data_IF_321122250018
#
_entry.id   IF_321122250018
#
_cell.length_a   1.000
_cell.length_b   1.000
_cell.length_c   1.000
_cell.angle_alpha   90.00
_cell.angle_beta   90.00
_cell.angle_gamma   90.00
#
_symmetry.space_group_name_H-M   'P 1'
#
loop_
_entity.id
_entity.type
_entity.pdbx_description
1 polymer ?
#
# COMPACT_ATOMS: atom_id res chain seq x y z
N UNK A 1 17.33 -10.03 -37.18
CA UNK A 1 18.59 -10.01 -36.23
C UNK A 1 19.71 -9.58 -36.84
N UNK A 2 20.09 -9.28 -38.29
CA UNK A 2 21.01 -9.54 -39.22
C UNK A 2 21.32 -7.77 -39.78
N UNK A 3 19.66 -7.13 -40.09
CA UNK A 3 20.03 -6.26 -39.87
C UNK A 3 20.23 -4.73 -39.47
N UNK A 4 19.96 -5.64 -38.14
CA UNK A 4 19.78 -4.51 -36.61
C UNK A 4 21.98 -4.64 -36.46
N UNK A 5 22.16 -5.61 -36.47
CA UNK A 5 23.89 -6.02 -36.65
C UNK A 5 24.16 -4.87 -37.85
N UNK A 6 23.84 -5.13 -38.95
CA UNK A 6 24.16 -4.23 -40.34
C UNK A 6 24.46 -2.99 -39.78
N UNK A 7 23.49 -2.47 -39.82
CA UNK A 7 23.26 -0.58 -39.40
C UNK A 7 23.96 -0.52 -38.32
N UNK A 8 24.38 -1.26 -37.00
CA UNK A 8 25.49 -0.87 -36.15
C UNK A 8 26.67 -0.82 -36.55
N UNK A 9 26.93 -1.69 -37.77
CA UNK A 9 28.38 -1.71 -38.08
C UNK A 9 28.44 -0.47 -39.29
N UNK A 10 27.75 -0.34 -39.85
CA UNK A 10 28.07 0.66 -40.77
C UNK A 10 26.53 1.79 -40.77
N UNK A 11 26.55 3.02 -40.01
CA UNK A 11 25.23 3.58 -39.64
C UNK A 11 24.96 4.62 -40.89
N UNK A 12 25.99 5.37 -41.59
CA UNK A 12 25.79 5.42 -43.14
C UNK A 12 25.21 4.59 -44.02
N UNK A 13 25.19 3.28 -43.86
CA UNK A 13 24.43 2.57 -45.42
C UNK A 13 23.02 3.00 -45.52
N UNK A 14 22.40 3.11 -46.36
CA UNK A 14 21.56 3.92 -47.00
C UNK A 14 20.59 2.40 -46.74
N UNK A 15 21.02 1.42 -47.41
CA UNK A 15 20.13 -0.06 -47.65
C UNK A 15 19.70 -0.31 -46.38
N UNK A 16 20.63 -0.59 -45.72
CA UNK A 16 20.73 -1.10 -44.60
C UNK A 16 19.75 -0.78 -43.38
N UNK A 17 19.66 0.37 -43.36
CA UNK A 17 18.28 1.41 -42.93
C UNK A 17 17.46 1.03 -43.20
N UNK A 18 17.07 1.56 -44.63
CA UNK A 18 15.74 0.85 -45.07
C UNK A 18 15.31 -0.35 -45.27
N UNK A 19 15.75 -1.77 -45.23
CA UNK A 19 16.09 -2.69 -44.66
C UNK A 19 15.16 -2.76 -42.89
N UNK A 20 16.10 -2.22 -42.76
CA UNK A 20 15.82 -2.27 -41.25
C UNK A 20 14.51 -1.84 -40.74
N UNK A 21 14.22 -0.28 -41.19
CA UNK A 21 12.71 0.30 -41.61
C UNK A 21 11.68 -0.78 -41.90
N UNK A 22 11.88 -1.14 -43.20
CA UNK A 22 11.10 -2.00 -43.97
C UNK A 22 10.80 -3.52 -42.53
N UNK A 23 11.47 -3.97 -41.76
CA UNK A 23 11.84 -4.81 -41.15
C UNK A 23 10.68 -4.32 -39.72
N UNK A 24 10.90 -3.22 -39.17
CA UNK A 24 10.26 -2.68 -38.11
C UNK A 24 8.84 -2.55 -38.52
N UNK A 25 8.84 -2.20 -39.81
CA UNK A 25 6.90 -1.58 -39.91
C UNK A 25 6.35 -3.04 -40.26
N UNK A 26 7.03 -4.58 -40.67
CA UNK A 26 6.16 -5.88 -40.41
C UNK A 26 6.19 -6.11 -39.10
N UNK A 27 7.21 -6.18 -38.34
CA UNK A 27 7.01 -6.39 -37.24
C UNK A 27 6.14 -5.69 -35.93
N UNK A 28 5.32 -4.44 -36.62
CA UNK A 28 4.50 -4.02 -35.75
C UNK A 28 2.99 -4.02 -36.74
N UNK A 29 3.10 -4.18 -37.72
CA UNK A 29 1.61 -5.03 -38.24
C UNK A 29 1.66 -6.42 -37.78
N UNK A 30 2.71 -6.74 -37.51
CA UNK A 30 2.19 -8.07 -36.58
C UNK A 30 1.80 -8.55 -35.33
N UNK A 31 2.29 -7.51 -34.54
CA UNK A 31 2.00 -6.72 -33.35
C UNK A 31 0.09 -6.26 -33.06
N UNK A 32 0.51 -5.52 -33.99
CA UNK A 32 -0.56 -4.80 -34.16
C UNK A 32 -2.18 -5.84 -34.51
N UNK A 33 -1.91 -7.03 -35.12
CA UNK A 33 -2.60 -8.24 -35.58
C UNK A 33 -3.09 -8.66 -34.40
N UNK A 34 -1.81 -9.20 -33.75
CA UNK A 34 -1.58 -10.03 -32.16
C UNK A 34 -3.04 -9.22 -31.38
N UNK A 35 -2.37 -7.57 -31.02
CA UNK A 35 -3.56 -6.72 -30.02
C UNK A 35 -5.11 -6.85 -30.49
N UNK A 36 -5.04 -6.42 -32.09
CA UNK A 36 -5.98 -6.67 -32.41
C UNK A 36 -7.17 -8.64 -31.72
N UNK A 37 -6.53 -9.27 -32.04
CA UNK A 37 -7.07 -10.45 -31.86
C UNK A 37 -7.07 -10.30 -30.52
N UNK A 38 -6.34 -9.82 -29.88
CA UNK A 38 -6.42 -10.10 -28.04
C UNK A 38 -7.62 -9.34 -27.57
N UNK A 39 -8.08 -8.31 -28.07
CA UNK A 39 -9.15 -6.96 -27.53
C UNK A 39 -10.31 -7.44 -27.99
N UNK A 40 -10.32 -8.53 -29.59
CA UNK A 40 -11.53 -9.02 -29.86
C UNK A 40 -11.99 -10.36 -29.04
N UNK A 41 -11.42 -10.60 -28.16
CA UNK A 41 -11.51 -11.70 -27.39
C UNK A 41 -11.34 -11.21 -25.46
N UNK A 42 -11.75 -9.93 -25.79
CA UNK A 42 -11.99 -9.55 -24.37
C UNK A 42 -10.63 -9.10 -23.64
N UNK A 43 -9.79 -9.87 -23.94
CA UNK A 43 -7.97 -10.36 -23.34
C UNK A 43 -7.76 -8.75 -23.27
N UNK A 44 -7.82 -7.60 -22.39
CA UNK A 44 -7.34 -6.56 -22.44
C UNK A 44 -5.50 -6.11 -22.14
N UNK A 45 -5.09 -7.27 -21.47
CA UNK A 45 -4.02 -7.41 -20.84
C UNK A 45 -3.11 -7.42 -22.04
N UNK A 46 -3.40 -8.76 -22.54
CA UNK A 46 -2.01 -9.32 -23.82
C UNK A 46 -2.76 -7.90 -24.83
N UNK A 47 -3.67 -7.68 -25.32
CA UNK A 47 -3.60 -6.41 -26.13
C UNK A 47 -2.82 -5.49 -25.80
N UNK A 48 -2.60 -4.82 -24.79
CA UNK A 48 -2.27 -3.67 -24.47
C UNK A 48 -0.59 -3.84 -24.94
N UNK A 49 0.15 -5.15 -24.35
CA UNK A 49 1.67 -5.28 -24.25
C UNK A 49 1.62 -5.86 -26.22
N UNK A 50 1.03 -6.22 -26.99
CA UNK A 50 1.13 -6.70 -28.30
C UNK A 50 0.98 -4.93 -29.09
N UNK A 51 -0.16 -3.41 -28.63
CA UNK A 51 -0.28 -2.61 -29.25
C UNK A 51 0.91 -1.68 -28.43
N UNK A 52 1.44 -2.07 -27.77
CA UNK A 52 2.77 -0.95 -27.04
C UNK A 52 4.49 -0.97 -28.18
N UNK A 53 4.37 -2.85 -28.40
CA UNK A 53 5.46 -3.08 -28.96
C UNK A 53 5.23 -2.73 -30.56
N UNK A 54 4.08 -3.08 -31.10
CA UNK A 54 3.44 -2.32 -32.31
C UNK A 54 3.63 -0.42 -32.31
N UNK A 55 3.60 -0.20 -31.62
CA UNK A 55 3.85 1.34 -31.09
C UNK A 55 5.47 2.35 -30.89
N UNK A 56 6.30 0.99 -30.07
CA UNK A 56 7.52 0.85 -30.10
C UNK A 56 8.18 1.06 -31.81
N UNK A 57 7.39 -0.24 -32.17
CA UNK A 57 8.06 -0.12 -33.82
C UNK A 57 7.93 0.76 -35.05
N UNK A 58 6.71 1.46 -34.68
CA UNK A 58 6.10 2.40 -35.65
C UNK A 58 5.84 3.04 -34.86
N UNK A 59 6.17 4.37 -33.89
CA UNK A 59 5.74 5.42 -33.43
C UNK A 59 4.36 6.15 -34.16
N UNK A 60 4.55 6.45 -35.69
CA UNK A 60 4.16 7.43 -36.57
C UNK A 60 2.62 6.93 -37.09
N UNK A 61 2.53 5.27 -36.37
CA UNK A 61 1.05 5.14 -36.54
C UNK A 61 0.39 5.22 -35.90
N UNK A 62 -0.92 6.11 -36.44
CA UNK A 62 -2.00 6.88 -35.08
C UNK A 62 -3.20 6.06 -35.13
N UNK A 63 -3.19 4.79 -35.79
CA UNK A 63 -4.51 3.87 -35.41
C UNK A 63 -4.10 2.98 -34.15
N UNK A 64 -2.36 2.23 -34.07
CA UNK A 64 -2.15 1.61 -33.40
C UNK A 64 -1.99 2.72 -32.36
N UNK A 65 -1.79 3.39 -32.00
CA UNK A 65 -1.86 4.08 -30.85
C UNK A 65 -3.20 4.78 -30.48
N UNK A 66 -4.07 4.97 -31.13
CA UNK A 66 -5.63 4.96 -31.07
C UNK A 66 -6.32 3.63 -30.27
N UNK A 67 -5.69 2.75 -31.00
CA UNK A 67 -6.18 0.66 -30.10
C UNK A 67 -5.36 0.78 -28.96
N UNK A 68 -4.09 1.23 -28.69
CA UNK A 68 -3.64 1.16 -27.42
C UNK A 68 -4.78 2.04 -26.07
N UNK A 69 -4.75 2.96 -26.31
CA UNK A 69 -5.29 3.65 -25.87
C UNK A 69 -7.12 3.22 -25.42
N UNK A 70 -7.72 2.53 -26.07
CA UNK A 70 -8.80 2.01 -26.29
C UNK A 70 -8.72 0.44 -25.94
N UNK A 71 -7.74 0.01 -25.89
CA UNK A 71 -7.33 -1.35 -24.87
C UNK A 71 -6.98 -0.82 -23.66
N UNK A 72 -6.06 0.14 -23.24
CA UNK A 72 -6.37 0.39 -21.50
C UNK A 72 -7.57 1.08 -21.08
N UNK A 73 -8.32 1.62 -21.81
CA UNK A 73 -9.55 2.13 -21.48
C UNK A 73 -10.58 1.03 -21.09
N UNK A 74 -10.69 -0.03 -21.79
CA UNK A 74 -11.35 -1.00 -21.33
C UNK A 74 -10.79 -1.95 -20.72
N UNK A 75 -9.42 -2.26 -20.65
CA UNK A 75 -8.74 -3.02 -19.37
C UNK A 75 -9.27 -2.65 -17.96
N UNK A 76 -8.99 -0.67 -17.96
CA UNK A 76 -9.98 -0.05 -16.84
C UNK A 76 -10.91 -0.28 -16.53
N UNK A 77 -12.08 0.02 -17.60
CA UNK A 77 -13.13 -0.26 -17.19
C UNK A 77 -13.46 -1.88 -16.40
N UNK A 78 -12.97 -2.90 -17.44
CA UNK A 78 -12.91 -4.52 -17.19
C UNK A 78 -12.80 -4.37 -15.36
N UNK A 79 -11.51 -3.81 -15.27
CA UNK A 79 -11.11 -3.84 -13.65
C UNK A 79 -11.77 -3.05 -12.79
N UNK A 80 -12.88 -2.29 -13.33
CA UNK A 80 -13.74 -0.61 -12.45
C UNK A 80 -15.03 -1.92 -12.30
N UNK A 81 -15.57 -2.67 -13.26
CA UNK A 81 -16.56 -3.37 -13.26
C UNK A 81 -16.77 -4.43 -12.87
N UNK A 82 -15.61 -5.61 -12.80
CA UNK A 82 -15.89 -6.58 -12.07
C UNK A 82 -16.25 -6.95 -10.20
N UNK A 83 -16.46 -5.59 -10.13
CA UNK A 83 -16.64 -5.72 -8.70
C UNK A 83 -17.88 -4.85 -8.18
N UNK A 84 -18.84 -4.82 -8.64
CA UNK A 84 -20.19 -4.44 -8.32
C UNK A 84 -20.27 -2.83 -8.02
N UNK A 85 -19.69 -2.26 -9.01
CA UNK A 85 -19.60 -0.69 -9.10
C UNK A 85 -19.10 0.21 -7.80
N UNK A 86 -18.12 -0.21 -6.93
CA UNK A 86 -16.79 0.31 -6.01
C UNK A 86 -15.64 -0.95 -6.31
N UNK A 87 -14.88 0.16 -6.02
CA UNK A 87 -12.98 -0.67 -6.56
C UNK A 87 -12.47 -1.40 -5.66
N UNK A 88 -12.16 -2.54 -5.79
CA UNK A 88 -11.32 -3.39 -4.57
C UNK A 88 -11.21 -2.87 -3.36
N UNK A 89 -10.36 -1.56 -3.95
CA UNK A 89 -9.58 -0.56 -3.01
C UNK A 89 -10.82 -0.31 -2.09
N UNK A 90 -11.76 0.65 -2.34
CA UNK A 90 -12.95 1.05 -1.78
C UNK A 90 -13.26 -0.16 -0.95
N UNK A 91 -13.58 -1.18 -1.57
CA UNK A 91 -13.99 -2.57 -0.74
C UNK A 91 -13.32 -3.24 0.51
N UNK A 92 -11.80 -2.76 0.44
CA UNK A 92 -10.62 -3.28 1.05
C UNK A 92 -10.55 -1.57 2.05
N UNK A 93 -10.90 -0.95 1.68
CA UNK A 93 -10.76 0.28 2.51
C UNK A 93 -12.23 0.30 3.57
N UNK A 94 -12.73 0.08 2.82
CA UNK A 94 -14.26 -0.18 3.93
C UNK A 94 -14.01 -1.67 5.21
N UNK A 95 -13.74 -2.63 4.99
CA UNK A 95 -13.09 -3.11 5.71
C UNK A 95 -12.24 -3.25 6.56
N UNK A 96 -11.61 -2.79 5.75
CA UNK A 96 -10.20 -2.21 6.77
C UNK A 96 -10.22 -0.69 7.90
N UNK A 97 -11.44 -0.19 7.30
CA UNK A 97 -11.75 1.26 8.35
C UNK A 97 -11.95 0.17 9.90
N UNK A 98 -12.20 -0.82 10.17
CA UNK A 98 -12.90 -1.06 11.34
C UNK A 98 -11.67 -1.70 12.05
N UNK A 99 -10.71 -2.43 11.07
CA UNK A 99 -9.21 -3.28 11.04
C UNK A 99 -8.56 -2.32 11.78
N UNK A 100 -7.87 -2.66 13.26
CA UNK A 100 -6.61 -1.90 13.47
C UNK A 100 -5.63 -2.16 11.70
N UNK A 101 -4.69 -0.91 11.94
CA UNK A 101 -3.29 -1.17 10.81
C UNK A 101 -2.97 -2.37 11.40
N UNK A 102 -2.32 -3.30 10.17
CA UNK A 102 -1.25 -4.54 10.43
C UNK A 102 0.16 -3.91 11.26
N UNK A 103 0.34 -4.29 12.30
CA UNK A 103 1.56 -4.27 12.90
C UNK A 103 1.59 -3.19 14.11
N UNK A 104 0.24 -2.72 14.46
CA UNK A 104 -0.09 -2.03 15.55
C UNK A 104 -0.78 -2.28 16.19
N UNK A 105 -0.73 -3.43 16.69
CA UNK A 105 -1.19 -4.57 17.92
C UNK A 105 -1.08 -4.96 18.82
N UNK A 106 -1.26 -4.64 19.68
CA UNK A 106 -1.25 -4.81 21.68
C UNK A 106 -0.16 -6.33 21.37
N UNK A 107 1.23 -6.37 22.20
CA UNK A 107 1.93 -7.71 21.67
C UNK A 107 0.52 -9.02 22.70
N UNK A 108 0.35 -9.64 21.20
CA UNK A 108 -0.80 -10.86 21.97
C UNK A 108 0.07 -11.89 23.05
N UNK A 109 -0.56 -12.31 24.01
CA UNK A 109 0.07 -13.22 25.44
C UNK A 109 0.85 -12.52 26.19
N UNK A 110 0.96 -11.42 26.30
CA UNK A 110 1.84 -10.62 27.13
C UNK A 110 1.52 -10.75 28.70
N UNK A 111 2.29 -11.95 29.55
CA UNK A 111 1.91 -11.99 30.85
C UNK A 111 2.24 -10.83 32.13
N UNK A 112 0.98 -10.34 32.10
CA UNK A 112 1.44 -9.36 33.37
C UNK A 112 1.52 -10.41 34.52
N UNK A 113 2.10 -9.77 35.82
CA UNK A 113 1.78 -10.37 36.92
C UNK A 113 0.74 -11.03 37.56
N UNK A 114 0.72 -11.91 38.01
CA UNK A 114 -0.48 -12.73 38.59
C UNK A 114 -1.59 -11.64 39.16
N UNK A 115 -0.53 -10.73 39.89
CA UNK A 115 -1.40 -9.88 40.93
C UNK A 115 -0.85 -8.47 40.78
N UNK A 116 -1.56 -7.40 40.06
CA UNK A 116 -1.29 -6.04 40.78
C UNK A 116 -2.05 -5.18 41.44
N UNK A 117 -1.71 -4.53 42.70
CA UNK A 117 -2.59 -4.06 43.48
C UNK A 117 -1.79 -2.66 43.88
N UNK A 118 -2.94 -1.67 43.57
CA UNK A 118 -2.58 -0.02 43.38
C UNK A 118 -3.43 0.31 44.84
N UNK A 119 -3.50 1.45 45.65
CA UNK A 119 -3.97 1.95 46.48
C UNK A 119 -3.83 3.67 46.81
N UNK A 120 -4.60 4.25 45.91
CA UNK A 120 -4.36 5.63 46.15
C UNK A 120 -3.68 6.24 44.88
N UNK A 121 -2.89 5.15 44.50
CA UNK A 121 -2.01 5.60 43.57
C UNK A 121 -2.15 6.63 42.21
N UNK A 122 -0.88 7.30 41.66
CA UNK A 122 -1.00 8.01 40.80
C UNK A 122 -1.24 7.20 39.25
N UNK A 123 -2.25 7.70 38.52
CA UNK A 123 -2.98 7.15 37.28
C UNK A 123 -1.97 6.60 36.15
N UNK A 124 -1.00 8.20 36.12
CA UNK A 124 0.22 7.92 35.42
C UNK A 124 1.02 6.96 35.98
N UNK A 125 1.27 6.42 37.12
CA UNK A 125 2.36 5.64 37.75
C UNK A 125 2.06 4.01 37.46
N UNK A 126 0.01 3.87 37.48
CA UNK A 126 0.09 2.67 37.42
C UNK A 126 -0.25 2.07 35.62
N UNK A 127 -0.58 3.37 35.07
CA UNK A 127 -0.53 2.95 33.66
C UNK A 127 1.24 2.88 33.30
N UNK A 128 2.03 2.98 33.25
CA UNK A 128 3.64 3.09 33.40
C UNK A 128 3.94 1.88 34.08
N UNK A 129 3.74 1.37 35.17
CA UNK A 129 3.66 0.10 36.01
C UNK A 129 3.11 -0.86 35.08
N UNK A 130 1.96 -0.91 34.58
CA UNK A 130 1.27 -2.03 33.29
C UNK A 130 2.37 -2.35 31.39
N UNK A 131 2.72 -0.79 31.46
CA UNK A 131 3.14 -0.88 30.33
C UNK A 131 4.54 -1.83 30.39
N UNK A 132 5.36 -1.22 31.91
CA UNK A 132 6.75 -1.91 31.84
C UNK A 132 6.20 -3.55 32.03
N UNK A 133 5.40 -3.66 32.75
CA UNK A 133 5.16 -5.54 32.46
C UNK A 133 4.84 -5.94 31.39
N UNK A 134 4.64 -5.24 30.83
CA UNK A 134 4.09 -6.00 29.21
C UNK A 134 5.38 -5.01 28.09
N UNK A 135 6.57 -4.99 28.87
CA UNK A 135 7.37 -4.12 27.87
C UNK A 135 7.12 -3.39 26.71
N UNK A 136 6.07 -2.99 27.25
CA UNK A 136 5.47 -1.18 25.93
C UNK A 136 5.57 0.02 26.42
N UNK A 137 6.44 0.76 25.32
CA UNK A 137 6.28 2.36 25.75
C UNK A 137 5.25 3.14 25.54
N UNK A 138 5.28 3.81 26.56
CA UNK A 138 3.96 4.45 26.75
C UNK A 138 4.32 5.68 27.23
N UNK A 139 3.24 6.51 26.17
CA UNK A 139 3.37 7.96 25.98
C UNK A 139 1.98 8.43 27.00
N UNK A 140 1.73 10.14 26.62
CA UNK A 140 0.78 10.60 27.53
C UNK A 140 0.78 11.71 26.60
N UNK A 141 -0.84 12.07 26.26
CA UNK A 141 -1.11 13.23 25.33
C UNK A 141 -1.10 14.60 26.77
N UNK A 142 -0.87 15.67 25.73
CA UNK A 142 -0.55 16.47 26.94
C UNK A 142 -1.69 16.85 27.71
N UNK A 143 -2.77 16.83 26.94
CA UNK A 143 -4.14 17.04 27.98
C UNK A 143 -4.07 15.81 28.53
N UNK A 144 -3.34 14.50 29.73
CA UNK A 144 -3.60 13.95 30.24
C UNK A 144 -3.66 14.95 31.56
N UNK A 145 -4.72 13.93 32.52
CA UNK A 145 -4.38 14.92 33.82
C UNK A 145 -4.46 13.33 34.24
N UNK A 146 -3.19 13.54 35.82
CA UNK A 146 -2.85 12.58 36.60
C UNK A 146 -4.12 12.55 37.55
N UNK A 147 -4.41 11.70 38.33
CA UNK A 147 -5.45 11.57 38.84
C UNK A 147 -5.20 10.17 39.96
N UNK A 148 -5.73 10.08 41.54
CA UNK A 148 -5.62 8.92 42.09
C UNK A 148 -6.54 7.83 41.69
N UNK A 149 -6.06 6.75 41.51
CA UNK A 149 -6.69 5.17 41.25
C UNK A 149 -6.64 4.41 42.08
N UNK A 150 -7.61 3.51 42.76
CA UNK A 150 -7.45 2.26 44.04
C UNK A 150 -7.94 1.39 42.79
N UNK A 151 -6.83 -0.01 42.23
CA UNK A 151 -7.04 -1.06 41.04
C UNK A 151 -6.39 -2.02 41.72
N UNK A 152 -7.14 -2.84 41.47
CA UNK A 152 -6.77 -4.78 41.64
C UNK A 152 -6.88 -5.36 40.65
N UNK A 153 -5.76 -5.76 40.15
CA UNK A 153 -5.52 -6.68 38.80
C UNK A 153 -5.08 -7.97 39.10
N UNK A 154 -6.22 -8.91 38.67
CA UNK A 154 -5.54 -10.46 38.87
C UNK A 154 -5.68 -10.97 37.50
N UNK A 155 -4.79 -12.07 37.64
CA UNK A 155 -5.09 -13.12 36.39
C UNK A 155 -5.43 -12.32 35.11
N UNK A 156 -5.35 -11.04 35.30
CA UNK A 156 -5.96 -10.15 33.64
C UNK A 156 -4.82 -10.36 32.42
N UNK A 157 -5.63 -9.80 31.50
CA UNK A 157 -4.57 -9.85 30.31
C UNK A 157 -4.04 -8.51 30.08
N UNK A 158 -3.10 -8.08 29.09
CA UNK A 158 -2.65 -6.72 28.85
C UNK A 158 -4.30 -5.99 28.58
N UNK A 159 -4.27 -6.28 27.15
CA UNK A 159 -6.01 -5.58 26.96
C UNK A 159 -7.26 -5.48 28.22
N UNK A 160 -7.42 -6.35 29.18
CA UNK A 160 -8.67 -6.13 30.03
C UNK A 160 -7.91 -5.10 31.23
N UNK A 161 -6.58 -5.08 31.44
CA UNK A 161 -6.16 -4.60 32.34
C UNK A 161 -5.87 -2.84 31.91
N UNK A 162 -5.74 -2.83 30.64
CA UNK A 162 -5.76 -0.68 30.15
C UNK A 162 -7.08 -0.67 29.92
N UNK A 163 -8.03 -1.65 29.56
CA UNK A 163 -9.70 -1.15 29.30
C UNK A 163 -10.26 -1.11 30.70
N UNK A 164 -9.73 -1.27 31.79
CA UNK A 164 -10.03 -1.74 33.21
C UNK A 164 -9.73 -0.13 33.62
N UNK A 165 -8.45 0.21 33.46
CA UNK A 165 -7.67 1.79 33.76
C UNK A 165 -8.07 2.96 33.09
N UNK A 166 -8.42 2.49 31.72
CA UNK A 166 -8.93 3.52 30.83
C UNK A 166 -10.23 4.17 31.41
N UNK A 167 -10.99 2.76 31.46
CA UNK A 167 -12.83 3.15 31.97
C UNK A 167 -12.42 3.99 33.72
N UNK A 168 -11.74 3.62 34.72
CA UNK A 168 -11.65 4.60 35.67
C UNK A 168 -11.10 5.60 35.82
N UNK A 169 -10.14 5.74 34.58
CA UNK A 169 -9.59 7.30 34.29
C UNK A 169 -9.88 8.10 33.24
N UNK A 170 -11.44 7.78 32.90
CA UNK A 170 -11.96 8.17 31.61
C UNK A 170 -11.00 8.70 30.47
N UNK A 171 -10.07 7.96 30.04
CA UNK A 171 -8.88 7.87 29.02
C UNK A 171 -9.51 6.54 27.95
N UNK A 172 -8.81 6.99 27.22
CA UNK A 172 -8.24 5.41 25.95
C UNK A 172 -7.56 5.61 25.80
N UNK A 173 -6.96 4.09 25.13
CA UNK A 173 -5.16 4.03 24.57
C UNK A 173 -5.40 3.80 23.38
N UNK A 174 -4.32 4.83 22.55
CA UNK A 174 -3.83 3.96 20.89
C UNK A 174 -2.77 3.69 20.60
N UNK A 175 -2.60 2.45 20.07
CA UNK A 175 -1.24 2.35 19.93
C UNK A 175 -0.60 2.78 18.38
N UNK A 176 0.49 3.78 18.33
CA UNK A 176 0.68 4.74 18.10
C UNK A 176 1.77 4.61 17.23
N UNK A 177 2.88 3.99 17.48
CA UNK A 177 4.30 3.14 16.93
C UNK A 177 4.34 1.38 17.41
N UNK A 178 5.46 1.02 17.22
CA UNK A 178 5.32 -0.37 17.20
C UNK A 178 5.47 -0.47 18.63
N UNK A 179 5.11 -1.18 19.57
CA UNK A 179 5.17 -1.21 21.51
C UNK A 179 4.60 -0.59 21.67
N UNK A 180 4.01 0.60 21.15
CA UNK A 180 4.36 2.07 21.96
C UNK A 180 2.24 2.54 22.10
N UNK A 181 2.28 2.81 22.97
CA UNK A 181 0.96 3.51 23.55
C UNK A 181 0.40 4.28 23.60
N UNK A 182 -0.11 5.18 23.36
CA UNK A 182 -0.43 6.81 23.94
C UNK A 182 -1.55 6.55 24.81
N UNK A 183 -1.98 7.41 25.78
CA UNK A 183 -2.90 7.26 26.87
C UNK A 183 -3.23 9.05 26.53
N UNK A 184 -4.86 8.99 26.27
CA UNK A 184 -5.32 10.05 25.93
C UNK A 184 -6.61 10.23 26.70
N UNK A 185 -6.69 11.54 26.83
CA UNK A 185 -8.38 12.53 27.40
C UNK A 185 -9.69 12.12 26.76
N UNK A 186 -10.92 11.06 27.01
CA UNK A 186 -12.08 10.51 26.09
C UNK A 186 -12.58 11.65 26.05
N UNK A 187 -12.14 12.61 25.19
CA UNK A 187 -13.21 13.53 25.09
C UNK A 187 -13.37 13.30 23.14
N UNK A 188 -14.69 13.84 22.90
CA UNK A 188 -15.07 14.01 21.14
C UNK A 188 -14.24 14.55 21.04
N UNK A 189 -13.34 15.85 20.63
CA UNK A 189 -12.12 16.28 20.24
C UNK A 189 -10.90 15.65 20.10
N UNK A 190 -10.81 14.70 20.87
CA UNK A 190 -9.08 14.30 21.28
C UNK A 190 -9.30 12.65 20.61
N UNK A 191 -10.80 12.20 20.74
CA UNK A 191 -11.52 11.26 19.70
C UNK A 191 -10.69 11.02 17.85
N UNK A 192 -11.84 12.69 17.52
CA UNK A 192 -11.45 12.07 16.30
C UNK A 192 -9.83 12.81 16.00
N UNK A 193 -8.92 13.49 16.33
CA UNK A 193 -7.81 14.29 16.60
C UNK A 193 -6.90 12.86 16.11
N UNK A 194 -7.57 11.45 17.29
CA UNK A 194 -6.48 10.27 17.35
C UNK A 194 -7.07 9.27 16.27
N UNK A 195 -8.31 9.74 15.59
CA UNK A 195 -8.77 8.96 14.55
C UNK A 195 -8.21 9.76 12.89
N UNK A 196 -8.07 11.18 12.89
CA UNK A 196 -7.61 11.20 11.87
C UNK A 196 -5.93 10.83 11.56
N UNK A 197 -5.18 10.92 12.88
CA UNK A 197 -3.69 10.79 13.02
C UNK A 197 -3.21 9.34 12.73
N UNK A 198 -3.93 8.47 12.00
CA UNK A 198 -3.37 7.50 11.28
C UNK A 198 -2.74 7.22 10.41
N UNK A 199 -0.84 7.60 10.26
CA UNK A 199 0.35 7.38 9.29
C UNK A 199 -0.38 5.87 9.43
N UNK A 200 -1.05 5.56 7.98
CA UNK A 200 -0.85 4.87 6.99
C UNK A 200 0.13 4.40 6.44
N UNK A 201 0.92 3.57 7.10
CA UNK A 201 2.09 2.56 6.31
C UNK A 201 1.51 1.32 6.00
N UNK A 202 1.59 1.79 4.35
CA UNK A 202 0.57 0.30 3.96
C UNK A 202 1.86 0.05 3.80
N UNK A 203 1.88 -1.78 4.26
CA UNK A 203 2.69 -2.90 4.10
C UNK A 203 1.34 -3.58 3.22
N UNK A 204 2.25 -3.64 1.88
CA UNK A 204 2.05 -4.74 0.55
C UNK A 204 2.41 -5.92 1.60
N UNK A 205 1.11 -7.06 1.92
CA UNK A 205 1.37 -8.20 2.13
C UNK A 205 1.96 -9.22 1.34
N UNK A 206 3.13 -9.42 1.55
CA UNK A 206 3.03 -10.91 0.70
C UNK A 206 2.09 -11.71 -0.19
N UNK A 207 2.23 -10.79 -1.03
CA UNK A 207 1.55 -11.41 -2.87
C UNK A 207 2.21 -10.44 -3.82
N UNK A 208 3.23 -11.24 -4.71
CA UNK A 208 3.77 -10.54 -5.25
C UNK A 208 3.54 -9.47 -5.92
N UNK A 209 5.45 -8.70 -5.40
CA UNK A 209 6.07 -7.29 -5.91
C UNK A 209 5.65 -6.85 -6.84
N UNK A 210 5.81 -8.13 -7.97
CA UNK A 210 6.15 -8.09 -9.38
C UNK A 210 4.85 -7.22 -10.06
N UNK A 211 3.57 -7.77 -9.81
CA UNK A 211 2.35 -7.37 -10.40
C UNK A 211 2.37 -5.71 -10.02
N UNK A 212 2.66 -5.50 -8.66
CA UNK A 212 2.08 -3.77 -8.01
C UNK A 212 3.18 -3.20 -8.85
N UNK A 213 4.28 -3.39 -9.36
CA UNK A 213 5.10 -2.71 -9.93
C UNK A 213 4.69 -2.88 -11.68
N UNK A 214 4.14 -3.77 -12.28
CA UNK A 214 3.36 -3.12 -13.41
C UNK A 214 2.10 -2.62 -13.16
N UNK A 215 1.15 -2.66 -12.25
CA UNK A 215 0.58 -1.97 -12.28
C UNK A 215 0.93 -0.55 -12.14
N UNK A 216 1.98 0.21 -11.30
CA UNK A 216 2.64 1.06 -11.29
C UNK A 216 3.18 1.96 -12.39
N UNK A 217 3.45 1.14 -13.50
CA UNK A 217 4.53 1.44 -14.77
C UNK A 217 3.21 1.86 -15.98
N UNK A 218 1.85 1.62 -15.19
CA UNK A 218 0.97 1.93 -16.38
C UNK A 218 0.35 3.35 -16.03
N UNK A 219 0.21 3.50 -14.63
CA UNK A 219 0.03 5.15 -14.36
C UNK A 219 0.83 5.81 -14.20
N UNK A 220 2.08 5.80 -13.77
CA UNK A 220 2.75 6.65 -14.14
C UNK A 220 3.45 7.09 -15.16
N UNK A 221 3.23 7.92 -16.31
CA UNK A 221 3.87 8.61 -17.44
C UNK A 221 4.83 9.52 -17.04
N UNK A 222 6.13 8.91 -16.40
CA UNK A 222 6.63 9.68 -16.02
C UNK A 222 8.11 9.26 -16.26
N UNK A 223 8.98 10.13 -17.44
CA UNK A 223 9.71 9.80 -18.23
C UNK A 223 11.16 9.78 -16.62
N UNK A 224 12.20 8.92 -16.64
CA UNK A 224 13.03 9.12 -15.26
C UNK A 224 13.00 8.64 -14.03
N UNK A 225 12.69 7.36 -13.61
CA UNK A 225 13.22 7.17 -12.18
C UNK A 225 14.14 6.59 -12.12
N UNK A 226 15.64 7.17 -11.41
CA UNK A 226 16.73 6.62 -11.30
C UNK A 226 17.20 5.66 -10.11
N UNK A 227 17.04 4.53 -10.12
CA UNK A 227 16.98 3.73 -8.81
C UNK A 227 18.56 3.73 -8.24
N UNK A 228 18.07 3.83 -6.85
CA UNK A 228 19.33 3.67 -5.92
C UNK A 228 19.11 2.34 -5.29
N UNK A 229 20.13 1.76 -5.86
CA UNK A 229 19.30 -0.13 -4.89
C UNK A 229 20.59 -0.42 -4.03
N UNK A 230 19.81 -0.30 -3.10
CA UNK A 230 20.45 -1.09 -1.72
C UNK A 230 19.37 -0.97 -0.79
N UNK A 231 18.13 -0.59 -1.09
CA UNK A 231 17.12 -0.76 -0.03
C UNK A 231 15.68 -0.21 -0.35
N UNK A 232 14.68 -1.29 -0.05
CA UNK A 232 13.44 -1.47 -0.89
C UNK A 232 12.73 -0.43 0.23
N UNK A 233 12.64 0.72 -0.52
CA UNK A 233 11.89 2.13 0.01
C UNK A 233 11.67 2.90 -0.99
N UNK A 234 10.31 4.30 -1.63
CA UNK A 234 10.05 4.89 -1.97
C UNK A 234 9.51 6.05 -1.68
N UNK A 235 10.16 7.09 -1.58
CA UNK A 235 9.57 8.69 -1.24
C UNK A 235 8.68 9.23 -2.39
#
# INVERSE_FOLDING_TARGET
MEYTKAVRAQPDNVDARMALERAKLRAAEVHTASGRRFAAQGRYEDAVVEFQLASELNPTDALVDAALRDARQRLRTKLAVTRNGRTDLENLIDRTRDLPPPGLDLPDHTKLPSSLTFSNASSKLVFMSVAKFADLNLVFDPAFREQPVSIDLRNITLEDALASLTASTHTFYRVTAQRTITIVPDTPAKRREYEESVVRTFYLSNADLKEVIDLLRVVVDIRQISAITATNAIS
#
